data_IF_615210236595
#
_entry.id   IF_615210236595
#
_cell.length_a   1.000
_cell.length_b   1.000
_cell.length_c   1.000
_cell.angle_alpha   90.00
_cell.angle_beta   90.00
_cell.angle_gamma   90.00
#
_symmetry.space_group_name_H-M   'P 1'
#
loop_
_entity.id
_entity.type
_entity.pdbx_description
1 polymer ?
#
# COMPACT_ATOMS: atom_id res chain seq x y z
N UNK A 1 23.25 -3.53 0.39
CA UNK A 1 23.69 -1.96 -0.96
C UNK A 1 23.02 -0.89 -1.04
N UNK A 2 24.19 -0.19 -0.02
CA UNK A 2 23.80 1.45 -0.62
C UNK A 2 23.87 2.26 -1.45
N UNK A 3 22.69 3.11 -1.98
CA UNK A 3 23.19 3.74 -2.60
C UNK A 3 24.47 5.04 -3.00
N UNK A 4 25.35 5.22 -3.75
CA UNK A 4 26.53 6.09 -3.72
C UNK A 4 26.39 7.04 -3.12
N UNK A 5 25.28 7.99 -3.16
CA UNK A 5 25.44 9.23 -1.83
C UNK A 5 24.26 9.44 -1.67
N UNK A 6 23.90 8.60 -0.98
CA UNK A 6 22.56 7.87 -0.16
C UNK A 6 21.33 8.73 -0.55
N UNK A 7 21.05 9.56 0.15
CA UNK A 7 19.50 10.46 -0.04
C UNK A 7 19.54 11.57 -1.45
N UNK A 8 21.13 11.66 -1.39
CA UNK A 8 21.67 12.80 -2.69
C UNK A 8 21.47 11.99 -3.88
N UNK A 9 21.85 10.77 -3.96
CA UNK A 9 21.49 10.18 -5.21
C UNK A 9 20.80 10.24 -5.99
N UNK A 10 20.87 10.74 -7.47
CA UNK A 10 20.07 11.26 -8.30
C UNK A 10 19.28 9.79 -8.74
N UNK A 11 17.79 9.97 -8.76
CA UNK A 11 17.05 8.74 -9.52
C UNK A 11 16.35 9.54 -10.53
N UNK A 12 15.75 8.33 -11.36
CA UNK A 12 14.60 8.64 -12.83
C UNK A 12 15.35 8.59 -13.41
N UNK A 13 14.85 9.45 -14.60
CA UNK A 13 15.32 8.74 -16.19
C UNK A 13 16.99 9.87 -16.37
N UNK A 14 17.30 10.50 -15.57
CA UNK A 14 18.79 10.89 -16.05
C UNK A 14 19.77 10.32 -14.44
N UNK A 15 18.91 9.27 -13.90
CA UNK A 15 20.26 9.09 -12.72
C UNK A 15 19.88 7.35 -12.90
N UNK A 16 20.47 7.05 -11.38
CA UNK A 16 20.72 5.26 -11.05
C UNK A 16 19.27 4.89 -11.60
N UNK A 17 19.24 3.50 -11.98
CA UNK A 17 18.18 2.90 -11.99
C UNK A 17 17.62 2.07 -10.58
N UNK A 18 16.22 3.02 -10.30
CA UNK A 18 16.07 1.75 -9.32
C UNK A 18 15.13 0.84 -9.80
N UNK A 19 15.01 -0.32 -8.84
CA UNK A 19 14.30 -1.64 -9.55
C UNK A 19 12.44 -1.37 -9.51
N UNK A 20 11.54 -1.64 -9.82
CA UNK A 20 9.89 -1.54 -9.78
C UNK A 20 9.50 -1.54 -8.14
N UNK A 21 10.47 -2.34 -7.12
CA UNK A 21 9.88 -2.55 -6.09
C UNK A 21 10.45 -1.33 -5.03
N UNK A 22 11.60 -1.01 -5.55
CA UNK A 22 12.42 0.51 -4.74
C UNK A 22 11.59 1.71 -4.70
N UNK A 23 11.05 1.92 -6.40
CA UNK A 23 10.17 3.18 -7.19
C UNK A 23 9.00 2.96 -6.11
N UNK A 24 8.24 2.03 -5.92
CA UNK A 24 7.09 1.89 -5.16
C UNK A 24 7.23 1.76 -3.63
N UNK A 25 8.26 1.52 -3.27
CA UNK A 25 8.74 2.06 -1.56
C UNK A 25 8.92 3.32 -1.45
N UNK A 26 9.89 3.90 -2.28
CA UNK A 26 9.85 5.64 -2.69
C UNK A 26 8.30 6.20 -2.83
N UNK A 27 7.85 5.51 -3.51
CA UNK A 27 6.66 6.40 -3.77
C UNK A 27 5.82 6.32 -2.43
N UNK A 28 5.73 5.16 -1.90
CA UNK A 28 4.84 4.84 -0.41
C UNK A 28 5.70 5.69 0.58
N UNK A 29 6.88 6.04 0.88
CA UNK A 29 7.33 6.63 1.95
C UNK A 29 6.92 8.23 1.73
N UNK A 30 6.57 8.76 0.37
CA UNK A 30 6.62 10.21 -0.54
C UNK A 30 5.07 10.25 -0.11
N UNK A 31 4.36 9.62 -0.07
CA UNK A 31 2.89 9.07 0.15
C UNK A 31 2.56 9.72 1.80
N UNK A 32 3.52 8.62 2.63
CA UNK A 32 3.22 9.10 4.37
C UNK A 32 3.84 10.24 4.55
N UNK A 33 4.93 10.58 4.56
CA UNK A 33 5.49 11.93 4.43
C UNK A 33 4.95 13.11 4.23
N UNK A 34 3.71 13.22 3.68
CA UNK A 34 2.38 13.96 2.57
C UNK A 34 1.82 14.35 4.17
N UNK A 35 1.58 12.95 5.02
CA UNK A 35 0.28 13.11 5.60
C UNK A 35 -1.33 13.56 5.10
N UNK A 36 -1.77 12.71 3.86
CA UNK A 36 -2.78 13.16 3.63
C UNK A 36 -3.80 12.56 4.76
N UNK A 37 -4.95 13.71 4.46
CA UNK A 37 -6.62 13.14 5.28
C UNK A 37 -6.73 11.76 4.78
N UNK A 38 -6.85 11.49 3.13
CA UNK A 38 -7.52 10.22 2.34
C UNK A 38 -6.01 9.59 1.80
N UNK A 39 -6.08 8.27 2.05
CA UNK A 39 -5.13 7.58 1.37
C UNK A 39 -5.75 6.85 0.38
N UNK A 40 -5.05 6.70 -1.10
CA UNK A 40 -6.02 5.78 -2.29
C UNK A 40 -4.55 4.93 -2.24
N UNK A 41 -4.74 3.68 -2.37
CA UNK A 41 -3.93 2.88 -1.99
C UNK A 41 -4.01 1.49 -3.34
N UNK A 42 -3.44 1.42 -4.35
CA UNK A 42 -3.13 0.54 -5.21
C UNK A 42 -2.25 -0.82 -5.15
N UNK A 43 -2.65 -1.98 -4.33
CA UNK A 43 -1.56 -2.81 -3.98
C UNK A 43 -0.26 -2.53 -3.80
N UNK A 44 0.27 -1.42 -2.98
CA UNK A 44 1.01 -0.74 -2.60
C UNK A 44 2.38 -2.12 -2.46
N UNK A 45 2.14 -3.32 -2.21
CA UNK A 45 3.11 -4.39 -1.53
C UNK A 45 3.28 -5.29 -2.86
N UNK A 46 2.58 -5.40 -4.16
CA UNK A 46 2.93 -6.26 -5.15
C UNK A 46 4.38 -6.86 -5.44
N UNK A 47 4.82 -6.43 -5.47
CA UNK A 47 6.25 -6.19 -5.92
C UNK A 47 7.63 -6.25 -4.88
N UNK A 48 7.03 -6.87 -3.88
CA UNK A 48 8.58 -6.32 -2.57
C UNK A 48 8.06 -8.00 -1.96
N UNK A 49 9.61 -8.13 -1.53
CA UNK A 49 9.02 -9.68 -0.84
C UNK A 49 8.53 -9.69 0.46
N UNK A 50 8.59 -10.94 0.85
CA UNK A 50 7.39 -11.09 1.75
C UNK A 50 7.50 -10.76 3.70
N UNK A 51 8.86 -10.24 3.94
CA UNK A 51 9.48 -10.32 5.07
C UNK A 51 9.35 -8.36 4.83
N UNK A 52 9.90 -7.87 3.42
CA UNK A 52 9.45 -6.16 3.55
C UNK A 52 7.74 -5.75 3.18
N UNK A 53 6.99 -6.83 3.36
CA UNK A 53 5.65 -6.65 2.86
C UNK A 53 4.90 -6.35 4.69
N UNK A 54 5.45 -7.31 5.12
CA UNK A 54 4.91 -7.25 6.34
C UNK A 54 5.43 -6.05 7.17
N UNK A 55 6.34 -5.89 7.13
CA UNK A 55 7.09 -4.34 7.68
C UNK A 55 6.51 -2.94 6.69
N UNK A 56 5.97 -3.24 5.64
CA UNK A 56 5.43 -2.08 5.12
C UNK A 56 3.63 -2.06 5.56
N UNK A 57 3.43 -3.58 5.88
CA UNK A 57 1.92 -3.36 6.24
C UNK A 57 1.67 -2.60 7.85
N UNK A 58 2.72 -2.97 8.69
CA UNK A 58 2.71 -2.45 10.04
C UNK A 58 2.86 -0.83 9.53
N UNK A 59 3.18 -0.50 8.99
CA UNK A 59 4.04 0.97 8.80
C UNK A 59 2.37 1.54 8.25
N UNK A 60 1.65 1.16 7.01
CA UNK A 60 0.31 1.36 6.70
C UNK A 60 -0.28 1.67 7.68
N UNK A 61 -0.61 0.19 8.42
CA UNK A 61 -1.56 0.12 9.43
C UNK A 61 -1.55 1.30 10.72
N UNK A 62 -0.35 1.63 11.21
CA UNK A 62 -0.52 2.84 12.19
C UNK A 62 -0.68 4.02 11.18
N UNK A 63 -0.13 4.24 10.00
CA UNK A 63 -0.52 5.75 9.58
C UNK A 63 -1.14 5.74 8.96
N UNK A 64 -2.55 4.87 8.14
CA UNK A 64 -3.95 5.34 7.92
C UNK A 64 -4.59 5.27 8.86
N UNK A 65 -4.40 4.96 10.96
CA UNK A 65 -5.23 5.16 11.80
C UNK A 65 -5.70 6.59 11.82
N UNK A 66 -7.28 6.29 11.86
CA UNK A 66 -8.18 7.44 11.90
C UNK A 66 -8.19 8.51 10.42
N UNK A 67 -7.55 7.97 9.93
CA UNK A 67 -7.78 8.42 8.18
C UNK A 67 -8.49 7.81 6.98
N UNK A 68 -9.03 8.08 6.35
CA UNK A 68 -10.05 7.88 4.94
C UNK A 68 -8.81 6.98 4.44
N UNK A 69 -8.90 5.55 4.19
CA UNK A 69 -8.05 4.90 3.88
C UNK A 69 -8.74 3.59 2.77
N UNK A 70 -9.02 3.84 0.99
CA UNK A 70 -9.24 3.42 -0.04
C UNK A 70 -8.13 2.36 -0.37
N UNK A 71 -8.34 1.15 -0.16
CA UNK A 71 -7.02 -0.10 -1.03
C UNK A 71 -7.78 -0.99 -2.05
N UNK A 72 -6.99 -1.18 -3.18
CA UNK A 72 -7.20 -1.87 -3.81
C UNK A 72 -6.37 -3.21 -3.26
N UNK A 73 -7.32 -4.55 -3.17
CA UNK A 73 -6.34 -5.97 -2.74
C UNK A 73 -6.66 -6.76 -2.97
N UNK A 74 -5.58 -7.18 -4.09
CA UNK A 74 -5.50 -8.79 -4.65
C UNK A 74 -4.97 -9.79 -3.88
N UNK A 75 -4.29 -9.80 -2.45
CA UNK A 75 -4.34 -10.70 -1.64
C UNK A 75 -5.00 -10.32 -0.44
N UNK A 76 -5.69 -11.65 0.19
CA UNK A 76 -6.85 -12.09 1.27
C UNK A 76 -6.13 -11.14 2.68
N UNK A 77 -4.45 -11.77 2.65
CA UNK A 77 -4.50 -10.60 3.93
C UNK A 77 -4.26 -9.61 4.01
N UNK A 78 -4.17 -8.69 2.70
CA UNK A 78 -4.42 -7.49 2.91
C UNK A 78 -5.95 -6.44 3.51
N UNK A 79 -6.61 -7.61 2.98
CA UNK A 79 -8.03 -6.92 3.04
C UNK A 79 -8.63 -7.22 4.95
N UNK A 80 -8.02 -7.89 5.82
CA UNK A 80 -8.15 -8.48 7.22
C UNK A 80 -8.01 -7.21 8.43
N UNK A 81 -7.77 -6.50 7.55
CA UNK A 81 -7.50 -5.00 8.96
C UNK A 81 -8.37 -3.95 8.10
N UNK A 82 -9.59 -3.94 7.21
CA UNK A 82 -10.37 -2.98 6.25
C UNK A 82 -11.88 -3.16 6.92
N UNK A 83 -12.37 -1.99 7.74
CA UNK A 83 -13.66 -1.45 7.92
C UNK A 83 -14.53 -2.12 7.17
N UNK A 84 -14.51 -1.99 6.05
CA UNK A 84 -15.65 -2.25 4.79
C UNK A 84 -14.86 -3.39 3.86
N UNK A 85 -15.60 -3.92 2.86
CA UNK A 85 -14.54 -4.95 2.20
C UNK A 85 -15.86 -4.45 0.89
N UNK A 86 -15.53 -4.07 -0.18
CA UNK A 86 -16.18 -3.52 -1.83
C UNK A 86 -16.05 -4.73 -2.91
N UNK A 87 -17.01 -5.54 -3.16
CA UNK A 87 -16.36 -6.26 -4.05
C UNK A 87 -17.28 -5.78 -5.41
N UNK A 88 -16.32 -5.23 -6.59
CA UNK A 88 -16.72 -4.56 -8.01
C UNK A 88 -16.07 -5.73 -8.61
N UNK A 89 -17.95 -6.10 -9.66
CA UNK A 89 -17.82 -6.53 -10.75
C UNK A 89 -18.61 -5.44 -11.98
N UNK A 90 -18.01 -6.08 -13.16
CA UNK A 90 -18.44 -4.95 -14.17
C UNK A 90 -18.75 -3.70 -14.24
N UNK A 91 -17.61 -2.42 -13.43
CA UNK A 91 -18.32 -1.82 -12.69
C UNK A 91 -19.39 -1.11 -11.72
N UNK A 92 -19.70 -1.95 -10.72
CA UNK A 92 -20.67 -2.26 -10.10
C UNK A 92 -20.56 -2.55 -8.65
N UNK A 93 -20.51 -2.12 -7.59
CA UNK A 93 -20.43 -2.50 -6.13
C UNK A 93 -21.57 -3.87 -6.08
N UNK A 94 -21.30 -4.87 -6.26
CA UNK A 94 -22.25 -6.60 -6.26
C UNK A 94 -22.17 -6.38 -4.57
N UNK A 95 -21.17 -6.04 -3.98
CA UNK A 95 -21.21 -6.74 -2.49
C UNK A 95 -20.45 -5.56 -1.84
N UNK A 96 -21.03 -5.31 -0.42
CA UNK A 96 -20.59 -4.76 0.36
C UNK A 96 -20.66 -5.78 2.11
N UNK A 97 -20.00 -5.59 2.59
CA UNK A 97 -19.05 -6.81 3.49
C UNK A 97 -18.27 -6.16 5.20
N UNK A 98 -18.86 -5.92 6.40
CA UNK A 98 -18.32 -5.25 6.80
C UNK A 98 -17.21 -6.35 7.73
N UNK A 99 -16.07 -6.21 8.03
CA UNK A 99 -14.99 -7.08 8.24
C UNK A 99 -15.69 -8.32 8.93
N UNK A 100 -16.38 -7.95 10.36
CA UNK A 100 -16.34 -9.25 11.16
C UNK A 100 -17.60 -9.91 10.57
N UNK A 101 -18.24 -9.64 9.73
CA UNK A 101 -18.91 -10.61 8.91
C UNK A 101 -18.32 -11.96 7.89
N UNK A 102 -16.84 -11.19 7.37
CA UNK A 102 -15.77 -12.04 6.76
C UNK A 102 -15.34 -12.64 7.00
N UNK A 103 -15.14 -12.22 8.53
CA UNK A 103 -14.44 -13.28 9.59
C UNK A 103 -15.21 -14.15 9.95
N UNK A 104 -16.22 -14.49 10.10
CA UNK A 104 -17.45 -15.31 10.85
C UNK A 104 -17.45 -16.44 9.44
N UNK A 105 -17.59 -16.52 8.24
CA UNK A 105 -17.27 -17.63 7.11
C UNK A 105 -16.06 -18.11 7.25
#
# INVERSE_FOLDING_TARGET
MSLPDGFTTLVGNRGSKLSCGQKQTLALVRALLRDPKIFLLDEATSAVDAAYEALIQAALETTTKGRTTITVAHRLNTIRNYDVIHVLEHGKIVQSVAHQDLMAK
#
